data_IF_503300785391
#
_entry.id   IF_503300785391
#
_cell.length_a   1.000
_cell.length_b   1.000
_cell.length_c   1.000
_cell.angle_alpha   90.00
_cell.angle_beta   90.00
_cell.angle_gamma   90.00
#
_symmetry.space_group_name_H-M   'P 1'
#
loop_
_entity.id
_entity.type
_entity.pdbx_description
1 polymer ?
#
# COMPACT_ATOMS: atom_id res chain seq x y z
N UNK A 1 0.21 -3.54 3.20
CA UNK A 1 1.16 -2.84 3.12
C UNK A 1 1.62 -2.45 1.94
N UNK A 2 2.16 -3.27 0.33
CA UNK A 2 2.57 -2.77 -0.46
C UNK A 2 1.79 -2.06 -1.84
N UNK A 3 0.66 -1.75 -1.17
CA UNK A 3 -0.21 -0.58 -1.85
C UNK A 3 -0.39 0.74 -1.15
N UNK A 4 0.32 1.34 0.28
CA UNK A 4 0.29 1.89 0.72
C UNK A 4 1.67 2.65 1.47
N UNK A 5 1.86 3.81 0.70
CA UNK A 5 3.18 4.44 0.67
C UNK A 5 3.27 5.06 2.38
N UNK A 6 2.68 5.21 3.02
CA UNK A 6 2.47 5.18 4.56
C UNK A 6 2.96 3.98 5.29
N UNK A 7 2.29 2.88 4.66
CA UNK A 7 2.90 1.92 5.47
C UNK A 7 3.97 1.11 5.30
N UNK A 8 4.75 1.54 4.03
CA UNK A 8 5.37 1.11 3.47
C UNK A 8 6.70 1.96 4.72
N UNK A 9 6.57 2.94 5.11
CA UNK A 9 7.39 4.29 5.42
C UNK A 9 7.13 3.57 7.31
N UNK A 10 6.48 3.73 7.83
CA UNK A 10 6.03 3.03 9.30
C UNK A 10 6.33 2.11 9.41
N UNK A 11 6.08 0.69 8.70
CA UNK A 11 6.55 -0.14 8.92
C UNK A 11 8.19 -0.69 8.80
N UNK A 12 8.92 0.14 7.57
CA UNK A 12 10.39 0.33 7.56
C UNK A 12 11.03 0.74 8.56
N UNK A 13 10.48 2.14 9.22
CA UNK A 13 11.07 2.40 10.18
C UNK A 13 11.18 1.96 11.86
N UNK A 14 9.16 1.63 12.22
CA UNK A 14 9.29 0.36 13.08
C UNK A 14 9.64 -0.57 13.15
N UNK A 15 11.05 -1.22 11.72
CA UNK A 15 10.44 -2.80 11.46
C UNK A 15 9.92 -3.30 11.32
N UNK A 16 8.61 -3.54 11.40
CA UNK A 16 7.48 -4.29 10.97
C UNK A 16 7.38 -5.02 10.00
N UNK A 17 8.00 -6.59 9.75
CA UNK A 17 7.96 -7.09 9.21
C UNK A 17 6.29 -7.22 8.16
N UNK A 18 6.33 -7.99 7.05
CA UNK A 18 5.47 -7.90 5.93
C UNK A 18 4.53 -8.95 6.22
N UNK A 19 4.92 -9.75 7.06
CA UNK A 19 3.85 -11.12 7.24
C UNK A 19 3.17 -10.96 8.45
N UNK A 20 4.11 -10.17 9.74
CA UNK A 20 3.46 -9.12 10.82
C UNK A 20 2.57 -8.57 10.55
N UNK A 21 2.43 -7.15 9.85
CA UNK A 21 1.88 -6.36 8.96
C UNK A 21 0.22 -7.15 8.62
N UNK A 22 0.80 -7.95 7.86
CA UNK A 22 -0.45 -8.75 6.97
C UNK A 22 -1.41 -9.71 8.02
N UNK A 23 -0.32 -10.02 9.17
CA UNK A 23 -1.74 -10.46 10.49
C UNK A 23 -2.62 -9.87 11.13
N UNK A 24 -1.77 -8.69 11.51
CA UNK A 24 -2.10 -8.02 12.22
C UNK A 24 -3.45 -7.21 11.60
N UNK A 25 -3.09 -6.68 10.48
CA UNK A 25 -3.98 -5.94 9.19
C UNK A 25 -5.32 -6.85 8.39
N UNK A 26 -5.02 -8.04 7.82
CA UNK A 26 -6.07 -8.82 7.34
C UNK A 26 -7.45 -9.02 8.51
N UNK A 27 -7.33 -9.33 9.64
CA UNK A 27 -8.69 -9.56 10.34
C UNK A 27 -9.60 -8.31 9.96
N UNK A 28 -9.29 -6.92 10.36
CA UNK A 28 -9.57 -5.83 9.88
C UNK A 28 -10.38 -5.26 8.82
N UNK A 29 -9.20 -5.81 7.79
CA UNK A 29 -9.89 -5.72 6.59
C UNK A 29 -10.49 -6.26 5.87
N UNK A 30 -10.42 -7.88 6.66
CA UNK A 30 -11.97 -8.45 5.99
C UNK A 30 -13.11 -8.60 6.79
N UNK A 31 -13.08 -7.66 7.87
CA UNK A 31 -14.34 -7.10 8.63
C UNK A 31 -14.93 -6.15 8.14
N UNK A 32 -14.34 -4.82 7.75
CA UNK A 32 -14.44 -3.53 7.42
C UNK A 32 -15.15 -4.47 5.74
N UNK A 33 -14.54 -4.83 4.77
CA UNK A 33 -14.93 -5.41 3.22
C UNK A 33 -16.23 -5.94 3.89
N UNK A 34 -16.67 -6.87 4.71
CA UNK A 34 -17.32 -7.82 5.01
C UNK A 34 -18.81 -6.81 4.98
N UNK A 35 -18.77 -5.77 6.19
CA UNK A 35 -19.33 -4.51 5.98
C UNK A 35 -19.43 -3.60 5.15
N UNK A 36 -18.80 -3.24 4.57
CA UNK A 36 -19.14 -2.31 3.57
C UNK A 36 -19.84 -3.15 2.19
N UNK A 37 -19.81 -4.25 2.03
CA UNK A 37 -20.40 -5.08 0.87
C UNK A 37 -21.96 -5.02 1.53
N UNK A 38 -22.20 -5.53 2.61
CA UNK A 38 -23.40 -5.53 3.53
C UNK A 38 -24.12 -4.14 3.44
N UNK A 39 -23.46 -3.15 3.52
CA UNK A 39 -24.18 -1.75 3.69
C UNK A 39 -24.95 -1.65 2.46
N UNK A 40 -23.33 -2.11 1.26
CA UNK A 40 -24.16 -1.57 0.06
C UNK A 40 -24.78 -2.25 -0.54
N UNK A 41 -25.24 -3.41 -0.53
CA UNK A 41 -26.06 -4.21 -0.58
C UNK A 41 -27.50 -3.71 -0.23
N UNK A 42 -27.51 -3.63 0.85
CA UNK A 42 -28.31 -2.87 2.01
C UNK A 42 -28.95 -1.55 1.62
N UNK A 43 -27.99 -0.87 1.34
CA UNK A 43 -28.22 0.88 0.70
C UNK A 43 -29.14 0.94 -0.46
N UNK A 44 -28.30 -0.03 -1.82
CA UNK A 44 -28.79 0.31 -3.20
C UNK A 44 -29.19 -0.79 -3.58
N UNK A 45 -29.90 -1.64 -2.67
CA UNK A 45 -30.91 -2.82 -3.27
C UNK A 45 -30.59 -4.03 -3.91
N UNK A 46 -28.95 -4.07 -3.73
CA UNK A 46 -27.82 -5.17 -5.38
C UNK A 46 -28.51 -6.17 -4.78
N UNK A 47 -29.81 -7.06 -5.46
CA UNK A 47 -29.56 -8.35 -5.23
C UNK A 47 -29.59 -8.97 -6.45
N UNK A 48 -28.89 -10.64 -6.58
CA UNK A 48 -28.37 -11.60 -7.19
C UNK A 48 -29.56 -11.62 -8.60
N UNK A 49 -29.03 -12.00 -9.66
CA UNK A 49 -29.82 -12.30 -11.28
C UNK A 49 -30.48 -13.36 -10.51
N UNK A 50 -32.10 -13.18 -10.65
CA UNK A 50 -32.77 -14.49 -9.83
C UNK A 50 -33.14 -14.90 -11.15
N UNK A 51 -33.41 -14.69 -12.13
CA UNK A 51 -34.29 -15.01 -13.28
C UNK A 51 -32.72 -15.81 -14.79
N UNK A 52 -33.75 -16.64 -15.46
CA UNK A 52 -32.91 -16.96 -16.47
C UNK A 52 -32.41 -15.81 -17.92
N UNK A 53 -33.72 -15.18 -17.85
CA UNK A 53 -33.82 -13.31 -18.69
C UNK A 53 -32.87 -12.98 -18.30
N UNK A 54 -32.78 -12.35 -16.93
CA UNK A 54 -32.04 -11.42 -16.39
C UNK A 54 -30.68 -11.79 -16.80
N UNK A 55 -30.50 -13.44 -16.70
CA UNK A 55 -29.12 -14.44 -16.75
C UNK A 55 -28.69 -13.69 -18.14
N UNK A 56 -29.39 -13.99 -19.03
CA UNK A 56 -29.49 -13.81 -20.36
C UNK A 56 -29.08 -12.79 -20.77
N UNK A 57 -29.84 -11.78 -20.34
CA UNK A 57 -29.24 -10.01 -20.65
C UNK A 57 -27.88 -9.91 -19.74
N UNK A 58 -27.67 -9.85 -19.05
CA UNK A 58 -26.50 -10.02 -18.30
C UNK A 58 -25.38 -10.73 -19.10
N UNK A 59 -25.46 -11.85 -19.87
CA UNK A 59 -24.27 -12.73 -20.25
C UNK A 59 -24.39 -11.86 -21.72
N UNK A 60 -25.35 -11.54 -22.33
CA UNK A 60 -24.84 -10.36 -23.53
C UNK A 60 -24.97 -9.19 -23.44
N UNK A 61 -24.79 -8.75 -22.47
CA UNK A 61 -23.96 -7.32 -21.76
C UNK A 61 -22.65 -8.07 -21.85
N UNK A 62 -22.07 -8.89 -21.12
CA UNK A 62 -20.56 -9.21 -21.16
C UNK A 62 -20.06 -10.16 -22.18
N UNK A 63 -21.02 -10.83 -23.14
CA UNK A 63 -20.40 -11.35 -24.37
C UNK A 63 -19.52 -10.22 -25.41
N UNK A 64 -20.03 -9.65 -25.30
CA UNK A 64 -18.91 -8.54 -25.85
C UNK A 64 -17.78 -7.76 -25.39
N UNK A 65 -17.23 -8.31 -24.14
CA UNK A 65 -16.05 -8.12 -23.67
C UNK A 65 -14.74 -9.45 -23.89
N UNK A 66 -13.93 -8.62 -24.79
CA UNK A 66 -12.76 -9.89 -25.06
C UNK A 66 -11.96 -9.79 -23.57
N UNK A 67 -12.20 -10.88 -23.08
CA UNK A 67 -10.89 -10.89 -21.61
C UNK A 67 -9.50 -10.96 -21.71
N UNK A 68 -9.45 -10.90 -23.16
CA UNK A 68 -7.79 -11.01 -23.71
C UNK A 68 -7.20 -9.67 -24.52
N UNK A 69 -8.18 -8.55 -24.40
CA UNK A 69 -8.07 -7.66 -25.24
C UNK A 69 -6.84 -6.47 -24.36
N UNK A 70 -6.85 -6.86 -23.05
CA UNK A 70 -5.83 -5.99 -22.35
C UNK A 70 -4.77 -7.23 -22.30
N UNK A 71 -4.72 -8.28 -22.66
CA UNK A 71 -3.20 -9.43 -22.72
C UNK A 71 -2.43 -9.43 -24.14
N UNK A 72 -1.54 -8.11 -23.92
CA UNK A 72 -1.11 -8.03 -25.98
C UNK A 72 -0.13 -9.57 -25.73
N UNK A 73 0.11 -10.22 -24.65
CA UNK A 73 1.07 -11.32 -24.94
C UNK A 73 0.74 -12.57 -23.43
N UNK A 74 0.09 -13.80 -23.75
CA UNK A 74 0.32 -14.90 -22.73
C UNK A 74 1.71 -15.27 -22.22
N UNK A 75 2.69 -14.86 -22.81
CA UNK A 75 3.91 -15.31 -22.11
C UNK A 75 3.92 -14.75 -21.60
N UNK A 76 4.04 -13.08 -21.59
CA UNK A 76 4.01 -11.66 -20.68
C UNK A 76 3.54 -11.75 -19.51
N UNK A 77 2.14 -12.50 -19.24
CA UNK A 77 0.99 -12.44 -18.75
C UNK A 77 1.68 -13.47 -17.69
N UNK A 78 1.99 -15.09 -17.60
CA UNK A 78 2.45 -15.77 -16.67
C UNK A 78 3.71 -15.31 -16.43
N UNK A 79 4.54 -15.21 -17.13
CA UNK A 79 5.76 -14.45 -16.62
C UNK A 79 5.72 -13.03 -15.18
N UNK A 80 4.39 -12.42 -15.76
CA UNK A 80 4.31 -11.44 -14.82
C UNK A 80 3.51 -11.80 -13.33
N UNK A 81 2.93 -12.82 -14.02
CA UNK A 81 2.13 -13.42 -12.40
C UNK A 81 3.00 -14.48 -11.75
N UNK A 82 4.11 -15.28 -12.26
CA UNK A 82 4.93 -15.66 -11.52
C UNK A 82 6.19 -14.56 -10.48
N UNK A 83 6.39 -13.74 -11.78
CA UNK A 83 7.25 -12.60 -11.13
C UNK A 83 6.38 -12.27 -9.67
N UNK A 84 5.64 -11.81 -9.60
CA UNK A 84 4.68 -10.96 -8.93
C UNK A 84 4.51 -12.54 -7.69
N UNK A 85 4.27 -13.40 -8.03
CA UNK A 85 3.75 -14.60 -6.67
C UNK A 85 5.71 -14.50 -6.25
N UNK A 86 6.25 -14.41 -7.01
CA UNK A 86 8.02 -14.54 -6.19
C UNK A 86 8.20 -13.31 -5.99
N UNK A 87 7.84 -12.24 -5.89
CA UNK A 87 8.03 -11.06 -5.49
C UNK A 87 7.27 -11.32 -4.03
N UNK A 88 6.15 -11.53 -3.99
CA UNK A 88 5.55 -11.79 -2.37
C UNK A 88 5.98 -12.71 -1.77
N UNK A 89 6.36 -13.80 -2.35
CA UNK A 89 7.15 -14.98 -1.46
C UNK A 89 8.52 -14.34 -1.01
N UNK A 90 9.15 -13.47 -1.53
CA UNK A 90 10.45 -13.26 -1.66
C UNK A 90 9.92 -11.75 0.07
N UNK A 91 9.06 -11.44 0.16
CA UNK A 91 8.59 -10.39 1.01
C UNK A 91 7.82 -10.72 1.77
N UNK A 92 7.48 -11.85 2.23
CA UNK A 92 7.20 -12.55 3.29
C UNK A 92 8.00 -13.23 3.81
N UNK A 93 9.28 -13.82 3.19
CA UNK A 93 10.08 -14.66 3.34
C UNK A 93 11.14 -14.07 4.44
N UNK A 94 11.14 -12.18 4.15
CA UNK A 94 12.10 -11.46 4.73
C UNK A 94 11.89 -12.03 6.29
N UNK A 95 10.74 -12.05 6.76
CA UNK A 95 10.74 -12.71 7.92
C UNK A 95 11.85 -13.58 8.83
N UNK A 96 11.63 -14.23 7.82
CA UNK A 96 12.33 -15.60 8.07
C UNK A 96 14.04 -16.20 7.47
N UNK A 97 13.64 -15.12 6.48
CA UNK A 97 15.49 -15.33 6.04
C UNK A 97 16.67 -14.05 6.48
N UNK A 98 17.69 -13.86 7.34
CA UNK A 98 18.42 -12.89 7.89
C UNK A 98 18.51 -12.48 6.61
N UNK A 99 19.25 -13.03 5.44
CA UNK A 99 19.93 -12.10 4.50
C UNK A 99 18.81 -11.22 3.85
N UNK A 100 17.72 -11.70 3.38
CA UNK A 100 16.59 -10.75 3.01
C UNK A 100 15.92 -9.70 3.75
N UNK A 101 16.42 -9.57 5.12
CA UNK A 101 16.06 -8.80 5.91
C UNK A 101 16.61 -7.74 6.00
N UNK A 102 18.17 -8.10 5.68
CA UNK A 102 19.32 -6.91 5.85
C UNK A 102 19.03 -6.30 4.48
N UNK A 103 18.10 -6.47 2.90
CA UNK A 103 18.58 -6.09 1.62
C UNK A 103 17.35 -4.95 1.73
N UNK A 104 16.07 -5.03 2.66
CA UNK A 104 14.82 -4.22 2.46
C UNK A 104 14.21 -4.37 1.24
N UNK A 105 12.89 -4.06 1.55
CA UNK A 105 11.59 -4.32 0.76
C UNK A 105 11.97 -3.32 -0.75
N UNK A 106 12.80 -2.54 -0.45
CA UNK A 106 12.97 -1.81 -1.70
C UNK A 106 13.85 -2.17 -2.87
N UNK A 107 15.09 -2.92 -2.00
CA UNK A 107 16.05 -3.43 -3.09
C UNK A 107 15.36 -4.57 -3.57
N UNK A 108 14.42 -5.46 -3.14
CA UNK A 108 13.94 -6.26 -3.52
C UNK A 108 13.18 -6.48 -4.64
N UNK A 109 12.13 -5.18 -4.47
CA UNK A 109 11.15 -4.59 -5.95
C UNK A 109 12.45 -3.95 -6.44
N UNK A 110 13.26 -3.39 -6.41
CA UNK A 110 13.76 -3.05 -7.83
C UNK A 110 14.95 -4.05 -8.55
N UNK A 111 15.45 -5.04 -7.74
CA UNK A 111 15.54 -6.59 -8.52
C UNK A 111 14.52 -7.18 -9.15
N UNK A 112 13.26 -7.32 -8.79
CA UNK A 112 12.58 -7.71 -9.74
C UNK A 112 11.76 -7.23 -10.69
N UNK A 113 11.62 -5.73 -10.69
CA UNK A 113 11.97 -4.94 -12.13
C UNK A 113 12.86 -4.51 -12.79
N UNK A 114 14.37 -4.55 -12.23
CA UNK A 114 15.26 -5.39 -13.10
C UNK A 114 15.27 -6.29 -13.79
N UNK A 115 14.86 -7.88 -12.97
CA UNK A 115 14.52 -8.95 -13.79
C UNK A 115 13.31 -8.68 -14.99
N UNK A 116 12.49 -7.92 -14.86
CA UNK A 116 11.38 -7.84 -15.86
C UNK A 116 11.81 -7.22 -16.74
N UNK A 117 12.75 -5.84 -16.97
CA UNK A 117 13.00 -4.82 -18.10
C UNK A 117 13.66 -5.87 -18.43
N UNK A 118 14.74 -6.75 -17.90
CA UNK A 118 15.85 -7.24 -18.77
C UNK A 118 14.96 -8.48 -19.80
N UNK A 119 14.27 -9.04 -18.84
CA UNK A 119 13.02 -10.20 -19.88
C UNK A 119 12.25 -9.97 -20.81
N UNK A 120 11.85 -8.66 -21.00
CA UNK A 120 11.21 -7.50 -21.61
C UNK A 120 11.93 -6.42 -22.18
N UNK A 121 13.07 -6.20 -22.39
CA UNK A 121 14.12 -4.98 -22.82
C UNK A 121 13.43 -4.48 -23.94
N UNK A 122 12.25 -4.67 -24.82
CA UNK A 122 12.35 -4.52 -26.13
C UNK A 122 10.50 -3.28 -25.48
N UNK A 123 10.05 -3.36 -24.23
CA UNK A 123 9.55 -2.82 -23.67
C UNK A 123 10.06 -1.51 -22.89
N UNK A 124 10.59 -1.42 -22.59
CA UNK A 124 11.44 -0.38 -21.65
C UNK A 124 10.55 0.48 -21.49
N UNK A 125 10.69 1.34 -23.40
CA UNK A 125 9.68 2.83 -23.16
C UNK A 125 8.24 2.85 -22.47
N UNK A 126 7.75 1.47 -22.68
CA UNK A 126 6.37 1.40 -22.19
C UNK A 126 6.55 1.78 -20.45
N UNK A 127 7.59 1.04 -19.86
CA UNK A 127 7.82 0.44 -18.75
C UNK A 127 8.28 2.00 -18.02
N UNK A 128 9.06 2.27 -18.87
CA UNK A 128 9.46 3.86 -18.23
C UNK A 128 8.62 5.27 -18.68
N UNK A 129 7.13 5.10 -19.61
CA UNK A 129 6.20 5.88 -19.26
C UNK A 129 5.16 5.64 -18.36
N UNK A 130 5.41 4.29 -17.51
CA UNK A 130 4.67 4.18 -16.84
C UNK A 130 4.77 4.32 -15.12
N UNK A 131 5.86 4.98 -15.47
CA UNK A 131 6.42 5.67 -13.91
C UNK A 131 6.06 6.72 -13.78
N UNK A 132 5.39 7.02 -12.89
CA UNK A 132 5.18 8.37 -12.11
C UNK A 132 6.08 9.07 -11.99
N UNK A 133 7.06 9.63 -12.75
CA UNK A 133 7.91 10.70 -12.11
C UNK A 133 8.10 12.11 -11.91
N UNK A 134 6.80 12.39 -11.55
CA UNK A 134 6.39 13.68 -10.91
C UNK A 134 6.28 13.45 -9.85
N UNK A 135 5.33 12.05 -8.69
CA UNK A 135 5.14 11.21 -7.95
C UNK A 135 6.55 10.82 -7.20
N UNK A 136 7.42 10.49 -8.11
CA UNK A 136 8.79 10.03 -7.52
C UNK A 136 9.58 11.67 -7.07
N UNK A 137 9.44 12.67 -7.81
CA UNK A 137 10.22 14.08 -7.55
C UNK A 137 9.49 14.58 -6.68
N UNK A 138 7.93 14.14 -6.48
CA UNK A 138 7.55 14.71 -4.85
C UNK A 138 7.79 13.99 -3.68
N UNK A 139 8.23 12.92 -3.50
CA UNK A 139 8.41 11.97 -2.62
C UNK A 139 9.66 12.09 -2.58
N UNK A 140 10.45 12.80 -3.33
CA UNK A 140 12.28 13.15 -2.54
C UNK A 140 12.35 13.96 -2.68
N UNK A 141 11.25 15.60 -3.22
CA UNK A 141 11.53 16.79 -2.41
C UNK A 141 10.50 16.81 -0.81
N UNK A 142 9.78 16.08 -0.92
CA UNK A 142 8.85 15.56 0.74
C UNK A 142 9.94 15.07 1.69
N UNK A 143 10.88 14.18 1.03
CA UNK A 143 11.75 13.32 2.29
C UNK A 143 12.93 14.96 2.67
N UNK A 144 13.31 15.73 1.40
CA UNK A 144 14.16 16.56 2.15
C UNK A 144 14.00 17.78 3.00
N UNK A 145 12.56 17.52 2.85
CA UNK A 145 11.56 19.18 3.57
C UNK A 145 11.57 18.03 4.89
N UNK A 146 11.66 16.89 4.95
CA UNK A 146 11.07 16.49 6.68
C UNK A 146 12.59 15.85 7.15
N UNK A 147 13.45 15.70 6.44
CA UNK A 147 15.36 15.79 7.01
C UNK A 147 15.30 17.19 7.55
N UNK A 148 14.94 17.94 6.69
CA UNK A 148 15.22 19.43 7.07
C UNK A 148 14.75 20.14 8.29
N UNK A 149 13.60 19.17 8.70
CA UNK A 149 13.00 19.71 9.69
C UNK A 149 13.11 19.24 10.44
N UNK A 150 13.53 17.49 11.05
CA UNK A 150 14.65 16.82 11.42
C UNK A 150 15.67 17.75 12.32
N UNK A 151 16.63 18.18 11.14
CA UNK A 151 17.98 18.87 11.56
C UNK A 151 17.33 20.13 12.19
N UNK A 152 16.61 21.04 11.99
CA UNK A 152 15.83 22.26 12.80
C UNK A 152 14.92 21.69 13.73
N UNK A 153 15.48 20.84 14.91
CA UNK A 153 14.71 20.13 15.67
C UNK A 153 13.21 20.72 15.66
N UNK A 154 12.40 20.91 14.87
CA UNK A 154 10.84 20.78 14.69
C UNK A 154 9.99 19.36 15.04
N UNK A 155 10.91 18.32 14.68
CA UNK A 155 10.36 16.59 15.06
C UNK A 155 10.51 16.71 16.36
N UNK A 156 11.77 16.96 16.38
CA UNK A 156 11.36 17.04 18.29
C UNK A 156 10.58 17.52 18.93
N UNK A 157 9.77 19.23 18.85
CA UNK A 157 9.08 20.09 19.33
C UNK A 157 7.68 19.17 19.24
N UNK A 158 7.34 18.47 17.91
CA UNK A 158 6.60 17.73 18.01
C UNK A 158 6.05 16.51 18.35
N UNK A 159 7.41 15.63 18.99
CA UNK A 159 7.73 14.96 19.56
C UNK A 159 7.15 15.10 21.25
N UNK A 160 7.72 15.97 21.74
CA UNK A 160 7.30 15.96 23.23
C UNK A 160 6.10 16.66 23.25
N UNK A 161 5.13 17.18 22.53
CA UNK A 161 3.63 17.25 22.47
C UNK A 161 3.43 15.87 22.60
N UNK A 162 3.45 15.01 21.93
CA UNK A 162 2.71 14.20 21.36
C UNK A 162 3.24 12.68 22.94
N UNK A 163 4.43 13.04 23.43
CA UNK A 163 4.69 12.62 24.80
C UNK A 163 3.95 12.99 26.00
N UNK A 164 3.53 14.43 25.90
CA UNK A 164 2.68 14.54 26.65
C UNK A 164 1.28 14.36 26.58
N UNK A 165 0.58 14.00 25.58
CA UNK A 165 -0.38 13.47 25.27
C UNK A 165 -0.44 11.89 25.76
N UNK A 166 0.70 11.43 25.43
CA UNK A 166 0.67 9.62 26.17
C UNK A 166 0.84 9.11 27.41
N UNK A 167 1.46 10.54 28.15
CA UNK A 167 1.84 11.34 29.59
C UNK A 167 0.13 10.93 30.14
N UNK A 168 -0.77 11.00 29.53
CA UNK A 168 -2.01 11.13 30.18
C UNK A 168 -2.75 9.37 30.18
N UNK A 169 -1.88 8.62 30.25
CA UNK A 169 -1.73 6.77 29.90
C UNK A 169 -2.30 6.10 29.05
N UNK A 170 -1.58 4.98 29.10
CA UNK A 170 -1.63 4.10 28.05
C UNK A 170 -2.80 4.16 27.35
N UNK A 171 -4.14 4.05 27.44
CA UNK A 171 -5.53 3.98 26.55
C UNK A 171 -5.60 5.72 26.94
N UNK A 172 -6.03 6.06 27.26
CA UNK A 172 -6.19 7.96 26.85
C UNK A 172 -5.66 8.37 25.98
N UNK A 173 -4.08 7.83 26.18
CA UNK A 173 -3.13 8.68 25.22
C UNK A 173 -2.91 8.29 23.69
N UNK A 174 -3.19 6.96 23.77
CA UNK A 174 -3.34 6.01 22.69
C UNK A 174 -4.52 6.88 22.17
N UNK A 175 -5.80 6.67 22.36
CA UNK A 175 -6.93 7.71 22.10
C UNK A 175 -6.73 8.79 21.58
N UNK A 176 -6.39 9.88 22.30
CA UNK A 176 -5.88 11.07 22.25
C UNK A 176 -5.24 11.25 20.70
N UNK A 177 -4.06 10.19 20.69
CA UNK A 177 -3.05 10.47 19.51
C UNK A 177 -4.02 9.84 18.45
N UNK A 178 -4.66 9.19 18.32
CA UNK A 178 -5.33 8.33 17.17
C UNK A 178 -6.38 9.68 17.14
N UNK A 179 -7.35 10.32 17.49
CA UNK A 179 -7.77 11.59 17.62
C UNK A 179 -7.23 12.83 16.36
N UNK A 180 -5.88 12.84 17.56
CA UNK A 180 -5.14 14.30 17.01
C UNK A 180 -4.37 14.06 15.03
N UNK A 181 -4.56 12.64 15.46
CA UNK A 181 -3.78 11.78 13.90
C UNK A 181 -4.56 11.85 13.25
N UNK A 182 -5.81 11.44 13.28
CA UNK A 182 -6.99 11.34 12.20
C UNK A 182 -7.38 13.18 11.76
N UNK A 183 -7.30 14.17 12.83
CA UNK A 183 -7.72 15.06 12.72
C UNK A 183 -6.68 16.02 11.97
N UNK A 184 -5.26 15.81 11.99
CA UNK A 184 -4.35 15.98 11.53
C UNK A 184 -4.53 15.74 9.95
N UNK A 185 -4.72 14.26 9.58
CA UNK A 185 -4.78 13.13 8.38
C UNK A 185 -6.25 14.28 7.53
N UNK A 186 -7.17 14.69 8.44
CA UNK A 186 -8.16 15.29 7.35
C UNK A 186 -7.92 16.27 6.50
N UNK A 187 -6.78 17.34 7.03
CA UNK A 187 -6.08 18.76 6.59
C UNK A 187 -4.65 18.37 5.61
N UNK A 188 -4.44 17.53 6.16
CA UNK A 188 -2.77 17.50 5.64
C UNK A 188 -2.58 15.64 4.77
N UNK A 189 -1.49 15.82 4.01
CA UNK A 189 -1.41 14.49 3.22
C UNK A 189 -0.92 13.43 3.93
N UNK A 190 -1.81 12.20 3.99
CA UNK A 190 -1.62 11.27 4.65
C UNK A 190 0.36 10.79 4.58
N UNK A 191 0.76 10.94 3.74
CA UNK A 191 1.94 10.16 3.34
C UNK A 191 3.21 11.35 4.11
N UNK A 192 3.29 12.64 4.50
CA UNK A 192 4.06 13.76 4.89
C UNK A 192 3.59 13.58 6.70
N UNK A 193 2.44 13.36 6.59
CA UNK A 193 2.07 13.16 8.26
C UNK A 193 2.77 11.40 9.07
N UNK A 194 2.61 10.90 8.28
CA UNK A 194 2.99 9.51 8.89
C UNK A 194 4.91 9.03 8.61
N UNK A 195 5.54 10.25 7.58
CA UNK A 195 6.60 9.78 7.50
C UNK A 195 7.31 10.49 8.31
N UNK A 196 6.60 11.88 8.83
CA UNK A 196 6.54 13.12 10.39
C UNK A 196 6.75 12.23 10.96
N UNK A 197 5.39 11.57 11.90
CA UNK A 197 4.83 11.07 13.07
C UNK A 197 6.20 9.45 13.15
N UNK A 198 6.10 9.00 12.08
CA UNK A 198 7.16 7.44 12.38
C UNK A 198 8.84 7.90 12.82
N UNK A 199 9.02 9.55 12.10
CA UNK A 199 10.30 9.88 12.80
C UNK A 199 10.48 10.01 14.24
N UNK A 200 9.24 10.46 15.26
CA UNK A 200 9.15 10.91 16.32
C UNK A 200 9.23 9.90 17.23
#
# INVERSE_FOLDING_TARGET
MISSVPNIIVGGIAGIGFVDFFLLAAPYVVLTTGVTLWMGRARFGIRGLAGDEERAEAASLVAGFDENESVPSRGFFWFSIGALVLFVGFLAGQSVLPVLKDLGMGFVALGFAGVVLLAYKHEVDKFYKAVDWDLLAFFAGLFVVINTMEHAQVLTMIGQGIEAMLAAGANAGTALLLVASAVASSVTDNIPLAAMLAKI
#
